data_IF_301321499351
#
_entry.id   IF_301321499351
#
_cell.length_a   1.000
_cell.length_b   1.000
_cell.length_c   1.000
_cell.angle_alpha   90.00
_cell.angle_beta   90.00
_cell.angle_gamma   90.00
#
_symmetry.space_group_name_H-M   'P 1'
#
loop_
_entity.id
_entity.type
_entity.pdbx_description
1 polymer ?
#
# COMPACT_ATOMS: atom_id res chain seq x y z
N UNK A 1 37.46 26.51 -20.45
CA UNK A 1 37.23 26.63 -19.46
C UNK A 1 35.67 26.34 -19.32
N UNK A 2 35.12 25.33 -19.15
CA UNK A 2 33.67 24.61 -19.22
C UNK A 2 33.09 25.80 -18.30
N UNK A 3 31.98 26.97 -19.25
CA UNK A 3 30.81 27.34 -17.82
C UNK A 3 30.46 26.43 -17.29
N UNK A 4 30.33 26.16 -15.75
CA UNK A 4 29.43 25.29 -15.11
C UNK A 4 28.79 26.62 -14.66
N UNK A 5 27.37 26.02 -14.43
CA UNK A 5 26.18 26.52 -13.41
C UNK A 5 25.53 26.20 -12.57
N UNK A 6 25.73 26.55 -11.36
CA UNK A 6 24.98 25.09 -9.96
C UNK A 6 23.69 25.87 -9.91
N UNK A 7 22.61 24.84 -10.09
CA UNK A 7 20.95 25.83 -9.81
C UNK A 7 20.94 24.88 -8.16
N UNK A 8 20.14 25.99 -7.07
CA UNK A 8 20.01 25.54 -5.99
C UNK A 8 18.59 25.71 -5.73
N UNK A 9 17.79 24.71 -5.51
CA UNK A 9 16.08 24.66 -5.42
C UNK A 9 16.19 24.72 -3.90
N UNK A 10 15.25 25.98 -3.58
CA UNK A 10 15.37 25.70 -1.81
C UNK A 10 13.86 26.41 -1.36
N UNK A 11 13.11 26.10 0.04
CA UNK A 11 11.92 26.70 0.23
C UNK A 11 12.46 26.53 1.43
N UNK A 12 12.39 28.20 1.62
CA UNK A 12 13.28 28.50 3.81
C UNK A 12 14.40 28.13 3.56
N UNK A 13 14.85 27.09 4.93
CA UNK A 13 15.70 26.37 4.80
C UNK A 13 16.17 25.19 4.68
N UNK A 14 15.15 24.73 3.55
CA UNK A 14 15.16 23.03 3.21
C UNK A 14 15.74 23.38 1.76
N UNK A 15 16.77 22.54 1.18
CA UNK A 15 16.98 22.27 -0.55
C UNK A 15 16.59 21.03 -0.88
N UNK A 16 15.76 21.13 -1.58
CA UNK A 16 15.15 20.21 -2.69
C UNK A 16 16.00 19.47 -3.75
N UNK A 17 16.48 20.81 -4.18
CA UNK A 17 17.47 19.90 -5.74
C UNK A 17 18.89 21.50 -5.53
N UNK A 18 20.00 20.03 -5.62
CA UNK A 18 20.86 20.89 -6.58
C UNK A 18 21.56 20.21 -7.83
N UNK A 19 21.44 20.87 -8.68
CA UNK A 19 21.69 20.77 -10.10
C UNK A 19 23.09 21.40 -10.47
N UNK A 20 23.64 20.43 -10.83
CA UNK A 20 24.93 21.28 -11.65
C UNK A 20 24.92 21.51 -13.16
N UNK A 21 24.92 22.43 -14.04
CA UNK A 21 24.65 22.22 -15.36
C UNK A 21 25.73 22.49 -16.14
N UNK A 22 26.35 22.08 -17.40
CA UNK A 22 27.05 22.46 -17.72
C UNK A 22 26.53 21.80 -19.57
N UNK A 23 27.15 22.65 -20.46
CA UNK A 23 26.31 22.48 -21.94
C UNK A 23 26.24 21.28 -22.36
N UNK A 24 26.96 20.03 -21.56
CA UNK A 24 26.95 18.93 -22.13
C UNK A 24 26.35 17.97 -21.02
N UNK A 25 25.98 18.03 -19.67
CA UNK A 25 25.30 17.52 -19.01
C UNK A 25 24.61 18.25 -17.49
N UNK A 26 23.70 17.65 -17.22
CA UNK A 26 23.35 18.28 -16.05
C UNK A 26 23.00 17.14 -14.76
N UNK A 27 23.71 17.51 -13.93
CA UNK A 27 23.85 16.39 -13.19
C UNK A 27 23.11 17.09 -11.83
N UNK A 28 21.68 16.09 -11.15
CA UNK A 28 21.40 16.42 -10.28
C UNK A 28 21.95 15.39 -8.90
N UNK A 29 22.60 15.97 -7.82
CA UNK A 29 23.28 15.92 -6.36
C UNK A 29 21.66 15.59 -5.60
N UNK A 30 21.71 14.49 -5.59
CA UNK A 30 20.60 13.62 -4.57
C UNK A 30 21.10 13.73 -2.99
N UNK A 31 20.26 14.73 -2.49
CA UNK A 31 20.64 14.70 -0.73
C UNK A 31 20.49 13.50 -0.31
N UNK A 32 21.94 12.55 -0.08
CA UNK A 32 21.72 11.45 0.94
C UNK A 32 21.51 11.85 2.34
N UNK A 33 20.10 12.04 2.40
CA UNK A 33 19.46 11.14 3.75
C UNK A 33 20.28 9.90 4.27
N UNK A 34 20.89 9.77 5.12
CA UNK A 34 21.34 8.43 5.68
C UNK A 34 20.28 7.22 5.42
N UNK A 35 20.77 5.76 4.90
CA UNK A 35 20.53 5.06 5.63
C UNK A 35 22.12 4.02 5.04
N UNK A 36 23.23 3.54 5.97
CA UNK A 36 23.66 2.98 5.76
C UNK A 36 25.24 2.57 4.67
N UNK A 37 26.55 2.93 5.21
CA UNK A 37 27.56 2.17 4.88
C UNK A 37 28.20 2.56 3.69
N UNK A 38 29.39 3.72 3.64
CA UNK A 38 29.57 3.27 2.14
C UNK A 38 30.97 4.05 2.77
N UNK A 39 31.98 3.68 3.38
CA UNK A 39 33.45 4.22 3.08
C UNK A 39 33.78 4.34 2.13
N UNK A 40 33.42 5.36 1.21
CA UNK A 40 34.33 5.61 -0.45
C UNK A 40 34.46 7.24 0.34
N UNK A 41 35.54 7.36 0.39
CA UNK A 41 36.46 8.93 0.07
C UNK A 41 36.13 9.25 -1.27
N UNK A 42 35.69 10.73 -1.66
CA UNK A 42 36.13 11.34 -2.83
C UNK A 42 37.54 12.11 -2.68
N UNK A 43 38.83 11.14 -3.14
CA UNK A 43 39.85 11.93 -3.82
C UNK A 43 39.40 13.33 -4.34
N UNK A 44 39.31 14.37 -3.69
CA UNK A 44 39.10 15.55 -4.40
C UNK A 44 40.48 16.24 -4.00
N UNK A 45 41.87 15.75 -4.79
CA UNK A 45 42.64 16.39 -5.32
C UNK A 45 43.12 18.20 -5.09
N UNK A 46 43.49 19.09 -4.22
CA UNK A 46 43.37 19.96 -3.93
C UNK A 46 44.08 20.38 -5.24
N UNK A 47 43.16 21.57 -5.81
CA UNK A 47 43.79 22.27 -6.61
C UNK A 47 43.42 23.93 -6.75
N UNK A 48 43.73 24.77 -5.65
CA UNK A 48 43.58 26.33 -5.65
C UNK A 48 43.26 26.88 -6.79
N UNK A 49 41.89 27.06 -7.04
CA UNK A 49 41.77 28.21 -8.26
C UNK A 49 40.36 29.30 -7.22
N UNK A 50 41.22 30.43 -6.51
CA UNK A 50 39.75 31.60 -6.09
C UNK A 50 39.01 31.60 -7.00
N UNK A 51 38.32 30.80 -7.61
CA UNK A 51 36.88 31.50 -8.32
C UNK A 51 36.00 31.56 -7.38
N UNK A 52 35.33 33.19 -6.99
CA UNK A 52 34.74 33.99 -5.96
C UNK A 52 33.50 32.93 -6.67
N UNK A 53 32.30 32.91 -5.44
CA UNK A 53 31.12 31.79 -6.27
C UNK A 53 30.03 33.11 -6.15
N UNK A 54 28.90 33.59 -7.51
CA UNK A 54 28.02 34.65 -7.37
C UNK A 54 27.03 33.93 -6.96
N UNK A 55 26.23 34.44 -5.82
CA UNK A 55 24.88 33.53 -5.64
C UNK A 55 23.82 34.69 -5.98
N UNK A 56 23.20 34.45 -7.03
CA UNK A 56 21.79 35.48 -8.06
C UNK A 56 20.58 34.31 -7.43
N UNK A 57 19.70 35.14 -6.62
CA UNK A 57 18.53 34.92 -6.35
C UNK A 57 17.44 35.01 -7.45
N UNK A 58 16.87 34.09 -7.84
CA UNK A 58 15.90 34.15 -8.95
C UNK A 58 14.82 34.68 -8.45
N UNK A 59 14.14 35.57 -8.28
CA UNK A 59 12.91 36.11 -8.02
C UNK A 59 12.79 35.99 -6.49
N UNK A 60 12.09 37.11 -5.47
CA UNK A 60 12.39 36.92 -3.75
C UNK A 60 10.81 36.26 -3.53
N UNK A 61 9.85 36.35 -4.32
CA UNK A 61 8.16 35.93 -4.37
C UNK A 61 8.57 34.40 -4.59
N UNK A 62 9.72 33.93 -5.25
CA UNK A 62 9.57 32.38 -5.07
C UNK A 62 8.52 31.98 -6.99
N UNK A 63 8.90 31.01 -7.27
CA UNK A 63 8.12 29.98 -7.98
C UNK A 63 7.65 29.02 -7.91
N UNK A 64 5.91 28.95 -8.38
CA UNK A 64 5.54 27.00 -9.08
C UNK A 64 6.28 26.53 -8.96
N UNK A 65 6.25 25.18 -7.76
CA UNK A 65 7.29 24.33 -7.46
C UNK A 65 6.87 23.28 -8.79
N UNK A 66 5.89 23.09 -9.57
CA UNK A 66 5.59 22.22 -10.32
C UNK A 66 6.04 22.60 -11.83
N UNK A 67 6.26 23.82 -12.07
CA UNK A 67 6.90 24.49 -12.91
C UNK A 67 8.83 24.52 -13.14
N UNK A 68 9.29 24.57 -12.05
CA UNK A 68 10.14 24.36 -11.20
C UNK A 68 10.88 23.22 -11.96
N UNK A 69 10.34 22.03 -10.95
CA UNK A 69 10.17 21.02 -11.22
C UNK A 69 10.20 20.53 -12.76
N UNK A 70 9.39 20.59 -13.60
CA UNK A 70 9.49 20.57 -15.13
C UNK A 70 10.39 21.03 -15.50
N UNK A 71 10.78 21.99 -15.01
CA UNK A 71 12.28 23.22 -15.97
C UNK A 71 13.53 22.41 -15.74
N UNK A 72 13.48 21.95 -14.61
CA UNK A 72 14.37 21.16 -14.11
C UNK A 72 14.55 19.78 -14.62
N UNK A 73 13.60 18.51 -14.45
CA UNK A 73 13.50 18.30 -15.46
C UNK A 73 13.72 17.88 -16.80
N UNK A 74 13.31 18.90 -17.75
CA UNK A 74 13.49 19.40 -19.16
C UNK A 74 15.10 19.51 -19.17
N UNK A 75 15.92 20.45 -18.32
CA UNK A 75 17.07 20.77 -18.44
C UNK A 75 17.74 19.30 -18.43
N UNK A 76 17.72 18.51 -17.61
CA UNK A 76 18.75 16.79 -17.57
C UNK A 76 17.91 16.57 -18.52
N UNK A 77 16.94 15.90 -19.39
CA UNK A 77 16.55 15.17 -20.36
C UNK A 77 16.93 15.75 -21.64
N UNK A 78 16.65 16.89 -21.45
CA UNK A 78 16.78 17.78 -23.58
C UNK A 78 18.00 18.47 -23.39
N UNK A 79 18.94 18.09 -24.53
CA UNK A 79 20.75 18.82 -24.52
C UNK A 79 20.02 19.65 -24.92
N UNK A 80 18.79 20.13 -26.11
CA UNK A 80 18.57 21.21 -26.96
C UNK A 80 18.14 22.15 -25.93
N UNK A 81 17.44 21.64 -25.18
CA UNK A 81 16.60 22.58 -24.01
C UNK A 81 17.73 23.18 -23.31
N UNK A 82 18.45 22.42 -22.36
CA UNK A 82 19.76 22.92 -21.89
C UNK A 82 20.73 24.15 -22.41
N UNK A 83 21.09 23.39 -23.56
CA UNK A 83 21.97 24.85 -24.54
C UNK A 83 21.11 26.15 -24.32
N UNK A 84 19.98 26.29 -25.02
CA UNK A 84 18.99 27.56 -25.09
C UNK A 84 19.09 28.14 -24.24
N UNK A 85 18.53 26.95 -22.81
CA UNK A 85 18.43 27.73 -21.33
C UNK A 85 19.62 28.31 -20.70
N UNK A 86 20.89 27.90 -20.98
CA UNK A 86 22.18 28.17 -20.03
C UNK A 86 22.87 28.98 -21.27
N UNK A 87 22.32 29.57 -22.44
CA UNK A 87 22.67 30.77 -23.18
C UNK A 87 22.20 31.79 -22.45
N UNK A 88 20.50 31.80 -22.20
CA UNK A 88 20.05 32.96 -21.51
C UNK A 88 20.40 33.12 -20.60
N UNK A 89 20.78 32.10 -19.68
CA UNK A 89 20.89 32.34 -18.13
C UNK A 89 22.51 33.12 -17.73
N UNK A 90 23.20 32.31 -18.94
CA UNK A 90 24.62 33.27 -18.82
C UNK A 90 24.34 34.28 -19.32
N UNK A 91 23.71 34.62 -20.46
CA UNK A 91 23.95 36.04 -20.87
C UNK A 91 23.10 36.87 -19.81
N UNK A 92 22.12 36.56 -19.27
CA UNK A 92 21.47 37.69 -18.10
C UNK A 92 22.41 38.00 -16.95
N UNK A 93 23.26 36.77 -16.49
CA UNK A 93 24.13 37.19 -15.87
C UNK A 93 25.44 37.76 -15.96
N UNK A 94 25.80 37.91 -17.37
CA UNK A 94 27.00 38.78 -17.32
C UNK A 94 26.77 39.90 -17.76
N UNK A 95 25.23 40.15 -17.78
CA UNK A 95 24.64 41.75 -17.98
C UNK A 95 24.48 42.32 -16.53
N UNK A 96 24.47 41.59 -15.54
CA UNK A 96 24.22 41.62 -14.12
C UNK A 96 25.73 42.11 -12.89
N UNK A 97 26.50 41.09 -13.77
CA UNK A 97 27.61 40.92 -12.62
C UNK A 97 29.29 41.60 -13.88
N UNK A 98 29.24 42.09 -14.80
CA UNK A 98 30.00 43.16 -15.76
C UNK A 98 31.50 42.13 -15.62
N UNK A 99 31.71 40.76 -15.07
CA UNK A 99 32.81 40.40 -14.66
C UNK A 99 32.89 38.96 -15.38
N UNK A 100 34.00 38.49 -16.20
CA UNK A 100 34.26 37.33 -16.51
C UNK A 100 34.53 35.69 -16.35
N UNK A 101 34.86 35.91 -14.98
CA UNK A 101 35.91 34.93 -13.88
C UNK A 101 34.58 34.32 -13.02
N UNK A 102 33.67 33.91 -12.79
CA UNK A 102 32.92 33.85 -11.88
C UNK A 102 32.11 32.14 -11.67
N UNK A 103 31.97 31.50 -10.93
CA UNK A 103 31.12 30.51 -11.34
C UNK A 103 29.62 30.95 -10.66
N UNK A 104 29.44 31.08 -11.23
CA UNK A 104 27.30 31.28 -10.98
C UNK A 104 26.65 30.16 -10.42
N UNK A 105 25.80 30.85 -9.11
CA UNK A 105 25.04 29.96 -8.18
C UNK A 105 23.34 30.40 -7.94
N UNK A 106 22.25 29.90 -8.88
CA UNK A 106 21.33 30.24 -8.93
C UNK A 106 20.48 30.42 -7.75
N UNK A 107 20.09 30.74 -6.91
CA UNK A 107 19.08 30.07 -5.89
C UNK A 107 17.66 30.53 -6.46
N UNK A 108 16.65 29.51 -6.37
CA UNK A 108 15.06 29.48 -6.88
C UNK A 108 14.59 29.41 -5.58
N UNK A 109 13.76 30.20 -5.13
CA UNK A 109 12.75 30.03 -4.20
C UNK A 109 11.74 29.31 -4.06
N UNK A 110 11.24 28.11 -3.67
CA UNK A 110 10.10 27.91 -4.27
C UNK A 110 8.78 28.01 -3.49
N UNK A 111 7.54 28.48 -4.21
CA UNK A 111 6.49 28.33 -4.03
C UNK A 111 5.48 26.97 -3.94
N UNK A 112 4.69 27.43 -3.06
CA UNK A 112 3.51 26.45 -2.84
C UNK A 112 2.45 26.74 -3.84
N UNK A 113 1.96 25.35 -4.87
CA UNK A 113 1.10 26.31 -6.33
C UNK A 113 -0.18 26.77 -5.41
N UNK A 114 -0.95 27.31 -6.71
CA UNK A 114 -2.22 28.32 -5.74
C UNK A 114 -3.45 26.70 -5.95
N UNK A 115 -3.13 26.13 -7.14
CA UNK A 115 -3.73 25.12 -7.82
C UNK A 115 -3.34 24.12 -7.56
N UNK A 116 -3.56 23.14 -6.69
CA UNK A 116 -3.07 21.90 -6.42
C UNK A 116 -3.90 21.19 -7.08
N UNK A 117 -3.09 20.07 -8.17
CA UNK A 117 -3.55 19.26 -8.66
C UNK A 117 -3.87 17.81 -7.83
N UNK A 118 -3.19 17.65 -7.26
CA UNK A 118 -3.22 16.33 -6.29
C UNK A 118 -4.23 16.57 -5.38
N UNK A 119 -5.33 15.26 -5.16
CA UNK A 119 -6.67 15.52 -4.18
C UNK A 119 -5.87 14.08 -2.86
N UNK A 120 -5.30 15.36 -2.18
CA UNK A 120 -5.36 14.85 -0.32
C UNK A 120 -6.41 14.48 0.25
N UNK A 121 -7.72 15.20 0.21
CA UNK A 121 -8.68 14.73 0.70
C UNK A 121 -8.96 13.20 0.61
N UNK A 122 -9.07 12.81 -1.04
CA UNK A 122 -8.92 11.63 -1.35
C UNK A 122 -8.55 10.81 -1.36
N UNK A 123 -7.01 10.98 -0.88
CA UNK A 123 -5.82 10.51 -0.25
C UNK A 123 -5.76 9.78 0.91
N UNK A 124 -6.09 10.79 1.60
CA UNK A 124 -6.68 10.84 3.49
C UNK A 124 -7.66 9.52 3.51
N UNK A 125 -8.50 10.25 2.81
CA UNK A 125 -10.07 8.19 2.60
C UNK A 125 -9.51 7.11 2.08
N UNK A 126 -8.76 7.32 1.30
CA UNK A 126 -8.39 5.64 0.61
C UNK A 126 -7.08 5.26 1.72
N UNK A 127 -6.30 6.22 2.07
CA UNK A 127 -5.58 5.86 3.24
C UNK A 127 -6.24 5.16 4.00
N UNK A 128 -7.16 5.89 5.08
CA UNK A 128 -7.93 5.11 5.90
C UNK A 128 -8.74 3.67 5.53
N UNK A 129 -9.55 4.23 4.39
CA UNK A 129 -10.01 2.86 3.89
C UNK A 129 -8.93 1.46 3.79
N UNK A 130 -7.62 1.87 3.51
CA UNK A 130 -6.95 0.87 3.37
C UNK A 130 -6.72 0.01 4.70
N UNK A 131 -6.34 1.09 5.88
CA UNK A 131 -5.76 1.05 6.80
C UNK A 131 -6.79 0.16 7.35
N UNK A 132 -8.05 0.56 7.62
CA UNK A 132 -9.33 -0.28 7.92
C UNK A 132 -9.39 -1.88 7.94
N UNK A 133 -9.53 -1.87 6.30
CA UNK A 133 -9.28 -3.07 5.61
C UNK A 133 -8.45 -4.11 6.36
N UNK A 134 -7.15 -3.36 6.03
CA UNK A 134 -6.07 -4.13 6.31
C UNK A 134 -5.94 -4.85 7.97
N UNK A 135 -6.54 -3.67 8.90
CA UNK A 135 -6.43 -4.45 10.19
C UNK A 135 -8.00 -5.41 10.73
N UNK A 136 -8.99 -5.44 9.80
CA UNK A 136 -10.16 -6.22 9.44
C UNK A 136 -9.73 -7.39 9.18
N UNK A 137 -8.54 -7.86 8.08
CA UNK A 137 -7.81 -8.76 7.55
C UNK A 137 -6.91 -9.67 9.09
N UNK A 138 -6.16 -8.47 9.25
CA UNK A 138 -4.78 -9.19 10.26
C UNK A 138 -6.69 -9.56 11.53
N UNK A 139 -7.43 -9.18 12.00
CA UNK A 139 -8.05 -9.80 12.71
C UNK A 139 -9.12 -10.82 12.22
N UNK A 140 -9.35 -10.50 11.54
CA UNK A 140 -9.92 -12.03 10.46
C UNK A 140 -8.96 -13.18 10.16
N UNK A 141 -7.35 -13.09 10.25
CA UNK A 141 -6.74 -14.30 10.49
C UNK A 141 -6.48 -14.30 11.88
N UNK A 142 -6.44 -13.62 12.41
CA UNK A 142 -6.13 -14.54 14.49
C UNK A 142 -7.40 -15.12 14.57
N UNK A 143 -8.67 -14.78 14.18
CA UNK A 143 -9.73 -15.13 14.23
C UNK A 143 -9.70 -16.57 13.83
N UNK A 144 -9.60 -16.54 12.64
CA UNK A 144 -9.13 -18.31 11.50
C UNK A 144 -8.46 -19.09 12.39
N UNK A 145 -7.40 -19.01 13.16
CA UNK A 145 -6.44 -19.40 13.58
C UNK A 145 -6.79 -19.97 15.30
N UNK A 146 -7.64 -18.92 16.08
CA UNK A 146 -8.18 -19.46 17.41
C UNK A 146 -9.22 -20.09 17.02
N UNK A 147 -10.16 -19.84 16.20
CA UNK A 147 -11.35 -20.77 15.94
C UNK A 147 -11.57 -21.88 15.39
N UNK A 148 -10.54 -22.05 14.72
CA UNK A 148 -10.06 -23.39 14.11
C UNK A 148 -9.59 -24.22 15.65
N UNK A 149 -8.63 -23.68 16.30
CA UNK A 149 -7.73 -24.41 17.44
C UNK A 149 -9.15 -24.75 18.36
N UNK A 150 -10.16 -23.77 18.56
CA UNK A 150 -11.47 -24.07 19.42
C UNK A 150 -12.43 -25.22 18.97
N UNK A 151 -12.24 -24.89 17.75
CA UNK A 151 -12.98 -26.29 16.92
C UNK A 151 -12.73 -27.34 16.97
N UNK A 152 -11.34 -27.34 16.86
CA UNK A 152 -10.70 -28.54 16.78
C UNK A 152 -10.76 -29.65 18.26
N UNK A 153 -10.80 -29.08 19.01
CA UNK A 153 -11.06 -29.19 20.98
C UNK A 153 -12.48 -29.39 21.50
N UNK A 154 -13.67 -28.79 20.71
CA UNK A 154 -14.71 -28.70 20.49
C UNK A 154 -15.52 -29.77 20.51
N UNK A 155 -15.21 -30.90 20.08
CA UNK A 155 -15.69 -32.22 20.46
C UNK A 155 -15.59 -33.34 21.91
N UNK A 156 -14.83 -32.60 22.63
CA UNK A 156 -14.11 -33.34 23.74
C UNK A 156 -14.63 -32.41 24.41
N UNK A 157 -14.89 -31.12 24.43
CA UNK A 157 -14.85 -29.84 25.70
C UNK A 157 -16.23 -29.23 25.36
N UNK A 158 -17.13 -28.80 25.98
CA UNK A 158 -18.43 -28.40 25.12
C UNK A 158 -18.30 -26.86 25.14
N UNK A 159 -17.16 -26.49 26.14
CA UNK A 159 -17.04 -24.99 26.46
C UNK A 159 -16.66 -24.16 25.29
N UNK A 160 -15.42 -25.75 24.79
CA UNK A 160 -14.61 -25.15 23.20
C UNK A 160 -15.49 -24.53 22.13
N UNK A 161 -16.27 -25.51 21.89
CA UNK A 161 -17.59 -25.46 21.17
C UNK A 161 -18.25 -23.99 21.36
N UNK A 162 -18.75 -23.83 21.80
CA UNK A 162 -19.78 -22.44 22.50
C UNK A 162 -18.37 -21.02 21.98
N UNK A 163 -17.21 -21.66 22.90
CA UNK A 163 -16.19 -20.38 22.35
C UNK A 163 -15.71 -20.51 20.88
N UNK A 164 -15.86 -21.54 20.02
CA UNK A 164 -15.72 -21.76 18.77
C UNK A 164 -17.12 -20.68 17.91
N UNK A 165 -18.14 -21.09 18.25
CA UNK A 165 -19.57 -20.47 17.93
C UNK A 165 -18.97 -18.52 17.99
N UNK A 166 -19.00 -18.36 19.53
CA UNK A 166 -18.86 -17.14 19.82
C UNK A 166 -17.92 -16.54 18.69
N UNK A 167 -16.45 -17.01 18.45
CA UNK A 167 -15.81 -16.49 17.55
C UNK A 167 -16.29 -16.60 15.68
N UNK A 168 -16.63 -17.16 15.41
CA UNK A 168 -17.47 -17.14 14.35
C UNK A 168 -18.24 -16.57 13.90
N UNK A 169 -19.06 -15.95 15.14
CA UNK A 169 -20.07 -14.62 15.51
C UNK A 169 -19.16 -13.34 14.99
N UNK A 170 -18.23 -13.10 15.80
CA UNK A 170 -17.25 -12.20 15.46
C UNK A 170 -16.81 -12.19 14.50
N UNK A 171 -16.37 -13.58 13.56
CA UNK A 171 -15.68 -13.42 12.10
C UNK A 171 -16.74 -12.70 11.06
N UNK A 172 -18.06 -12.96 11.59
CA UNK A 172 -19.20 -12.87 10.50
C UNK A 172 -19.77 -11.62 10.82
N UNK A 173 -19.48 -10.77 11.62
CA UNK A 173 -19.52 -9.16 11.90
C UNK A 173 -18.26 -8.28 11.30
N UNK A 174 -17.30 -8.91 10.74
CA UNK A 174 -16.25 -8.16 10.34
C UNK A 174 -16.25 -9.14 8.73
N UNK A 175 -16.97 -9.50 8.26
CA UNK A 175 -16.95 -10.12 6.99
C UNK A 175 -17.75 -9.43 6.63
N UNK A 176 -19.24 -8.94 7.20
CA UNK A 176 -19.99 -8.14 6.70
C UNK A 176 -19.62 -6.82 6.49
N UNK A 177 -18.89 -6.16 7.36
CA UNK A 177 -18.06 -5.00 7.11
C UNK A 177 -17.00 -5.27 5.94
N UNK A 178 -16.44 -6.28 5.49
CA UNK A 178 -15.79 -6.26 4.09
C UNK A 178 -16.72 -6.04 2.91
N UNK A 179 -17.94 -6.60 3.25
CA UNK A 179 -18.79 -6.67 1.95
C UNK A 179 -18.29 -7.99 0.93
N UNK A 180 -17.65 -8.86 1.75
CA UNK A 180 -17.25 -10.47 1.18
C UNK A 180 -18.15 -11.09 1.39
N UNK A 181 -19.62 -11.41 0.36
CA UNK A 181 -20.34 -12.79 0.59
C UNK A 181 -20.31 -13.97 0.12
N UNK A 182 -18.67 -14.57 0.09
CA UNK A 182 -18.20 -15.81 -0.02
C UNK A 182 -17.62 -15.91 1.54
N UNK A 183 -16.57 -14.74 1.93
CA UNK A 183 -16.12 -14.90 3.70
C UNK A 183 -17.57 -15.00 4.15
N UNK A 184 -18.36 -14.54 4.24
CA UNK A 184 -19.90 -14.65 5.13
C UNK A 184 -20.31 -15.72 5.23
N UNK A 185 -20.48 -16.64 3.80
CA UNK A 185 -20.77 -17.79 4.17
C UNK A 185 -19.96 -18.89 5.07
N UNK A 186 -18.65 -18.66 4.63
CA UNK A 186 -17.29 -19.23 5.55
C UNK A 186 -17.54 -19.24 6.76
N UNK A 187 -18.20 -18.20 7.51
CA UNK A 187 -18.14 -17.57 9.00
C UNK A 187 -19.65 -18.28 9.00
N UNK A 188 -20.74 -17.68 8.18
CA UNK A 188 -21.73 -19.45 8.90
C UNK A 188 -21.55 -20.55 8.56
N UNK A 189 -20.62 -21.15 8.19
CA UNK A 189 -20.40 -22.55 8.20
C UNK A 189 -19.46 -23.03 9.73
N UNK A 190 -18.72 -22.25 9.92
CA UNK A 190 -17.98 -22.02 11.13
C UNK A 190 -18.55 -21.95 12.12
N UNK A 191 -19.62 -21.35 12.44
CA UNK A 191 -20.83 -21.01 13.14
C UNK A 191 -21.51 -22.60 13.30
N UNK A 192 -22.28 -22.47 12.30
CA UNK A 192 -23.21 -23.73 11.97
C UNK A 192 -22.27 -25.00 12.95
N UNK A 193 -20.97 -25.65 12.31
CA UNK A 193 -19.94 -26.77 13.00
C UNK A 193 -20.05 -26.40 14.49
N UNK A 194 -20.31 -25.02 15.05
CA UNK A 194 -20.02 -24.86 16.24
C UNK A 194 -21.55 -25.32 17.13
N UNK A 195 -22.34 -25.60 16.69
CA UNK A 195 -23.70 -25.55 17.00
C UNK A 195 -24.06 -27.20 16.66
N UNK A 196 -23.83 -27.68 15.74
CA UNK A 196 -23.22 -28.98 15.96
C UNK A 196 -22.57 -29.92 16.76
N UNK A 197 -21.59 -29.75 17.22
CA UNK A 197 -20.56 -29.42 18.16
C UNK A 197 -21.03 -29.40 19.60
N UNK A 198 -22.06 -28.98 19.67
CA UNK A 198 -22.88 -28.40 20.87
C UNK A 198 -24.34 -29.66 21.08
N UNK A 199 -24.64 -30.42 20.02
CA UNK A 199 -25.28 -31.35 19.59
C UNK A 199 -26.61 -30.61 19.09
N UNK A 200 -26.91 -29.75 18.68
CA UNK A 200 -27.96 -28.83 17.67
C UNK A 200 -27.84 -29.08 16.03
N UNK A 201 -28.78 -29.76 15.86
CA UNK A 201 -28.67 -30.70 14.31
C UNK A 201 -29.61 -29.41 13.14
N UNK A 202 -31.29 -29.37 14.14
CA UNK A 202 -32.12 -28.93 13.28
C UNK A 202 -31.64 -27.29 12.18
N UNK A 203 -30.92 -26.18 13.11
CA UNK A 203 -30.86 -25.31 12.00
C UNK A 203 -29.61 -25.69 11.46
N UNK A 204 -28.44 -25.84 11.75
CA UNK A 204 -27.07 -26.01 11.24
C UNK A 204 -27.59 -26.63 9.79
N UNK A 205 -28.88 -27.78 10.08
CA UNK A 205 -29.11 -28.89 8.41
C UNK A 205 -29.42 -27.18 7.56
N UNK A 206 -30.33 -26.33 8.06
CA UNK A 206 -30.91 -25.58 6.97
C UNK A 206 -29.69 -24.63 6.59
N UNK A 207 -28.78 -23.87 7.13
CA UNK A 207 -27.70 -22.87 7.10
C UNK A 207 -27.17 -23.79 5.91
N UNK A 208 -26.70 -24.86 6.08
CA UNK A 208 -25.22 -25.66 5.44
C UNK A 208 -25.59 -26.02 4.09
N UNK A 209 -27.29 -26.47 3.79
CA UNK A 209 -27.96 -26.32 2.29
C UNK A 209 -27.63 -25.12 1.96
N UNK A 210 -28.14 -23.94 2.85
CA UNK A 210 -28.01 -22.91 1.54
C UNK A 210 -26.69 -22.30 1.22
N UNK A 211 -25.61 -22.24 2.34
CA UNK A 211 -24.22 -22.35 1.90
C UNK A 211 -24.22 -23.31 0.82
N UNK A 212 -23.39 -24.18 0.71
CA UNK A 212 -23.48 -24.80 -0.59
C UNK A 212 -24.25 -24.76 -1.75
N UNK A 213 -25.49 -24.53 -1.88
CA UNK A 213 -26.10 -24.23 -3.15
C UNK A 213 -25.14 -22.77 -3.64
N UNK A 214 -25.23 -21.68 -2.54
CA UNK A 214 -24.35 -20.49 -2.41
C UNK A 214 -22.57 -20.92 -3.16
N UNK A 215 -22.16 -21.44 -2.81
CA UNK A 215 -20.80 -22.23 -3.41
C UNK A 215 -20.56 -22.92 -4.41
N UNK A 216 -22.23 -23.69 -5.16
CA UNK A 216 -22.33 -24.12 -6.39
C UNK A 216 -22.49 -23.03 -7.05
N UNK A 217 -23.12 -22.06 -7.03
CA UNK A 217 -23.76 -20.84 -7.61
C UNK A 217 -22.53 -20.08 -8.18
N UNK A 218 -21.81 -19.55 -7.11
CA UNK A 218 -20.71 -18.79 -7.24
C UNK A 218 -19.32 -19.29 -7.30
N UNK A 219 -19.36 -20.60 -7.94
CA UNK A 219 -17.87 -22.05 -7.97
C UNK A 219 -17.04 -21.68 -7.40
N UNK A 220 -17.25 -21.76 -5.95
CA UNK A 220 -16.51 -21.48 -5.16
C UNK A 220 -15.90 -22.98 -4.78
N UNK A 221 -14.82 -23.33 -5.33
CA UNK A 221 -14.44 -24.59 -5.14
C UNK A 221 -13.91 -24.39 -3.82
N UNK A 222 -13.36 -23.71 -2.88
CA UNK A 222 -12.54 -23.84 -1.68
C UNK A 222 -14.09 -24.24 -0.54
N UNK A 223 -15.02 -23.10 -0.64
CA UNK A 223 -16.01 -23.43 0.10
C UNK A 223 -16.59 -24.81 -0.19
N UNK A 224 -16.93 -25.57 -1.21
CA UNK A 224 -17.19 -26.30 -1.55
C UNK A 224 -16.67 -27.75 -0.62
N UNK A 225 -15.15 -27.47 -1.12
CA UNK A 225 -14.42 -28.11 -0.11
C UNK A 225 -14.30 -28.38 0.99
N UNK A 226 -14.60 -27.10 1.87
CA UNK A 226 -14.72 -26.78 3.24
C UNK A 226 -16.11 -27.41 3.79
N UNK A 227 -17.28 -27.32 2.93
CA UNK A 227 -18.39 -28.36 3.21
C UNK A 227 -17.89 -29.68 3.12
N UNK A 228 -17.42 -30.28 1.90
CA UNK A 228 -17.46 -31.68 1.85
C UNK A 228 -16.17 -32.32 2.96
N UNK A 229 -15.12 -31.50 3.14
CA UNK A 229 -14.39 -32.07 4.06
C UNK A 229 -15.10 -32.38 5.43
N UNK A 230 -15.11 -31.01 5.63
CA UNK A 230 -15.37 -31.22 7.39
C UNK A 230 -17.07 -31.43 7.37
N UNK A 231 -18.11 -32.06 6.79
CA UNK A 231 -18.86 -32.53 7.20
C UNK A 231 -19.43 -34.30 6.68
N UNK A 232 -18.28 -34.48 6.18
CA UNK A 232 -18.09 -35.84 5.96
C UNK A 232 -17.55 -36.66 7.11
N UNK A 233 -16.79 -36.09 8.12
CA UNK A 233 -16.21 -36.57 8.98
C UNK A 233 -17.20 -36.45 10.35
N UNK A 234 -17.77 -35.45 10.39
CA UNK A 234 -18.95 -35.20 11.39
C UNK A 234 -19.94 -36.23 11.60
N UNK A 235 -20.51 -36.14 9.95
CA UNK A 235 -21.72 -36.96 9.96
C UNK A 235 -21.58 -38.27 9.99
N UNK A 236 -20.51 -39.11 9.14
CA UNK A 236 -20.22 -40.30 9.00
C UNK A 236 -20.69 -41.06 11.02
N UNK A 237 -20.26 -40.27 11.85
CA UNK A 237 -20.40 -40.91 13.56
C UNK A 237 -21.75 -40.65 13.38
N UNK A 238 -22.55 -39.66 13.13
CA UNK A 238 -23.84 -39.37 13.73
C UNK A 238 -24.83 -40.41 13.30
N UNK A 239 -24.19 -40.74 11.69
CA UNK A 239 -25.00 -41.85 11.11
C UNK A 239 -25.07 -43.26 11.56
N UNK A 240 -23.76 -43.50 12.70
CA UNK A 240 -23.85 -44.42 13.78
C UNK A 240 -24.93 -44.42 14.90
N UNK A 241 -24.38 -42.95 15.35
CA UNK A 241 -25.31 -42.85 16.95
C UNK A 241 -26.96 -43.02 16.86
N UNK A 242 -27.61 -42.54 15.62
CA UNK A 242 -29.02 -42.61 15.07
C UNK A 242 -29.33 -43.79 14.88
N UNK A 243 -29.69 -44.90 15.50
CA UNK A 243 -30.88 -46.02 15.08
C UNK A 243 -32.14 -44.99 15.17
N UNK A 244 -32.14 -44.09 14.17
CA UNK A 244 -33.30 -43.93 13.58
C UNK A 244 -33.69 -44.51 12.58
N UNK A 245 -34.98 -45.01 12.25
CA UNK A 245 -35.12 -45.19 10.60
C UNK A 245 -35.50 -44.19 9.94
N UNK A 246 -34.93 -44.56 8.97
CA UNK A 246 -35.07 -43.53 7.79
C UNK A 246 -36.15 -43.37 7.48
N UNK A 247 -37.03 -42.38 8.18
CA UNK A 247 -38.65 -42.18 7.13
C UNK A 247 -38.60 -40.43 6.86
N UNK A 248 -36.76 -40.30 6.21
CA UNK A 248 -36.79 -39.06 5.23
C UNK A 248 -35.58 -39.35 4.69
N UNK A 249 -35.87 -39.43 3.19
CA UNK A 249 -34.56 -39.89 2.31
C UNK A 249 -33.57 -38.71 2.39
N UNK A 250 -32.32 -39.44 2.48
CA UNK A 250 -30.76 -38.53 2.17
C UNK A 250 -30.41 -39.22 0.82
N UNK A 251 -31.80 -40.09 0.29
CA UNK A 251 -31.24 -40.36 -1.21
C UNK A 251 -31.39 -39.45 -2.35
N UNK A 252 -31.68 -38.07 -1.89
CA UNK A 252 -31.74 -37.42 -3.23
C UNK A 252 -30.90 -36.04 -2.90
N UNK A 253 -29.05 -36.62 -3.50
CA UNK A 253 -28.13 -35.04 -4.04
C UNK A 253 -27.64 -36.42 -5.11
N UNK A 254 -27.29 -34.85 -5.98
CA UNK A 254 -26.21 -35.53 -6.93
C UNK A 254 -25.04 -36.48 -7.31
N UNK A 255 -24.50 -37.14 -7.17
CA UNK A 255 -22.66 -37.49 -7.27
C UNK A 255 -22.13 -36.24 -8.04
#
# INVERSE_FOLDING_TARGET
MEKSLKLIIHRSKTIFDNVNITWNSAIKYLHQNNEKGVKSKPNILDNKSHCKIIAVPLNQRGFNAYLVSLYVNSLIKSNTYRKAALQVLLKHLSLITNQTNFKYMILIKLRTPKKQFLDYKWNERITKMVLETRELDYAMSWLSTLGGAFSALGEEFQHCAQMAGKISIKQFQLALHLGNPLLVARCKLYAALSLIQQGYFKTPKYMIKNIYKLAVDQNDTRLQNMYTKKLKDIFVPIRKLFKVPLKCGFSDFPR
#
